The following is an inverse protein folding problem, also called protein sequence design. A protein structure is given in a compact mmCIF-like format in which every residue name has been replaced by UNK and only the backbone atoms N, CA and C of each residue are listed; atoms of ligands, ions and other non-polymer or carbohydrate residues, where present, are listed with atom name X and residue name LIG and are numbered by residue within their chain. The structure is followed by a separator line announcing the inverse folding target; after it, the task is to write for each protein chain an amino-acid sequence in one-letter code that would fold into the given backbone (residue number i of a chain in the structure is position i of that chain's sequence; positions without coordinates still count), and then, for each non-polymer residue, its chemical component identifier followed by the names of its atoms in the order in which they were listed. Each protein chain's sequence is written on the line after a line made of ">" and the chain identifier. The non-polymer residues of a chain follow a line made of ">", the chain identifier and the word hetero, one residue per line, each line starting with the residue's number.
data_IF_785613684598
#
_entry.id   IF_785613684598
#
_cell.length_a   1.000
_cell.length_b   1.000
_cell.length_c   1.000
_cell.angle_alpha   90.00
_cell.angle_beta   90.00
_cell.angle_gamma   90.00
#
_symmetry.space_group_name_H-M   'P 1'
#
loop_
_entity.id
_entity.type
_entity.pdbx_description
1 polymer ?
#
# COMPACT_ATOMS: atom_id res chain seq x y z
N UNK A 1 -21.37 -4.18 -36.49
CA UNK A 1 -20.20 -3.96 -35.24
C UNK A 1 -20.96 -3.42 -33.86
N UNK A 2 -20.47 -4.93 -32.80
CA UNK A 2 -21.21 -4.25 -31.86
C UNK A 2 -19.70 -4.33 -30.43
N UNK A 3 -20.39 -2.66 -29.93
CA UNK A 3 -19.55 -2.25 -29.00
C UNK A 3 -18.93 -3.35 -27.57
N UNK A 4 -18.09 -3.86 -27.27
CA UNK A 4 -17.60 -4.66 -26.81
C UNK A 4 -17.17 -3.58 -25.06
N UNK A 5 -18.16 -4.20 -23.90
CA UNK A 5 -17.18 -3.34 -22.98
C UNK A 5 -16.80 -4.09 -22.17
N UNK A 6 -15.44 -3.77 -21.90
CA UNK A 6 -14.66 -4.75 -21.63
C UNK A 6 -14.38 -4.41 -19.59
N UNK A 7 -14.37 -5.21 -18.90
CA UNK A 7 -14.87 -5.04 -17.05
C UNK A 7 -13.88 -5.48 -17.11
N UNK A 8 -12.67 -5.99 -17.37
CA UNK A 8 -11.24 -7.42 -16.66
C UNK A 8 -10.12 -6.04 -16.52
N UNK A 9 -10.02 -4.71 -16.49
CA UNK A 9 -9.15 -3.76 -16.16
C UNK A 9 -9.45 -2.51 -15.69
N UNK A 10 -9.85 -1.68 -14.37
CA UNK A 10 -9.82 -0.73 -13.81
C UNK A 10 -8.52 0.12 -13.98
N UNK A 11 -8.78 1.55 -14.63
CA UNK A 11 -7.82 2.41 -15.52
C UNK A 11 -7.81 3.70 -14.98
N UNK A 12 -7.44 4.57 -15.01
CA UNK A 12 -7.40 5.68 -14.68
C UNK A 12 -8.01 6.78 -15.99
N UNK A 13 -9.31 7.53 -15.49
CA UNK A 13 -10.18 7.49 -17.19
C UNK A 13 -10.38 9.39 -16.54
N UNK A 14 -9.97 9.69 -16.03
CA UNK A 14 -9.78 11.07 -16.01
C UNK A 14 -8.02 11.78 -15.96
N UNK A 15 -8.28 13.08 -16.14
CA UNK A 15 -6.74 13.71 -16.40
C UNK A 15 -6.95 14.47 -15.63
N UNK A 16 -5.41 14.40 -15.27
CA UNK A 16 -4.78 14.63 -14.25
C UNK A 16 -4.98 16.94 -13.81
N UNK A 17 -5.42 16.62 -12.33
CA UNK A 17 -5.65 18.37 -12.00
C UNK A 17 -4.80 19.06 -12.22
N UNK A 18 -4.72 19.62 -13.25
CA UNK A 18 -4.40 21.57 -13.42
C UNK A 18 -3.14 21.40 -12.36
N UNK A 19 -3.69 21.87 -11.30
CA UNK A 19 -2.31 21.98 -9.93
C UNK A 19 -1.41 21.13 -10.20
N UNK A 20 -1.30 19.63 -10.53
CA UNK A 20 -0.51 18.72 -10.93
C UNK A 20 0.22 19.18 -11.69
N UNK A 21 -0.65 19.26 -12.99
CA UNK A 21 0.40 19.64 -14.33
C UNK A 21 1.32 20.57 -14.52
N UNK A 22 0.75 21.67 -13.35
CA UNK A 22 1.63 23.05 -13.63
C UNK A 22 3.07 22.46 -12.73
N UNK A 23 2.87 21.66 -11.44
CA UNK A 23 3.97 21.29 -10.74
C UNK A 23 4.90 21.01 -11.68
N UNK A 24 4.37 19.75 -12.24
CA UNK A 24 5.27 18.84 -13.52
C UNK A 24 6.06 19.76 -13.94
N UNK A 25 5.36 20.76 -14.75
CA UNK A 25 6.20 21.57 -15.46
C UNK A 25 7.46 22.58 -14.82
N UNK A 26 7.03 23.37 -13.57
CA UNK A 26 8.11 23.67 -13.00
C UNK A 26 9.06 22.03 -12.62
N UNK A 27 8.67 21.39 -12.00
CA UNK A 27 10.19 20.62 -11.48
C UNK A 27 10.63 20.27 -13.18
N UNK A 28 10.07 19.85 -14.32
CA UNK A 28 11.04 19.83 -15.47
C UNK A 28 11.69 21.26 -15.69
N UNK A 29 10.91 22.31 -15.41
CA UNK A 29 12.03 23.45 -15.73
C UNK A 29 13.32 23.93 -14.77
N UNK A 30 12.82 23.41 -13.21
CA UNK A 30 14.12 23.56 -12.17
C UNK A 30 14.97 22.35 -12.68
N UNK A 31 14.97 21.59 -13.70
CA UNK A 31 16.18 20.48 -13.86
C UNK A 31 16.92 21.27 -14.61
N UNK A 32 16.80 22.11 -15.29
CA UNK A 32 17.15 23.22 -16.38
C UNK A 32 18.03 24.06 -15.76
N UNK A 33 18.51 24.35 -14.71
CA UNK A 33 18.93 25.58 -14.16
C UNK A 33 19.86 24.84 -13.04
N UNK A 34 21.13 25.17 -13.27
CA UNK A 34 21.87 24.59 -12.12
C UNK A 34 21.48 24.94 -10.46
N UNK A 35 20.98 25.99 -10.31
CA UNK A 35 20.55 26.65 -8.94
C UNK A 35 19.56 25.65 -8.48
N UNK A 36 18.82 25.50 -9.26
CA UNK A 36 17.45 24.24 -8.98
C UNK A 36 17.38 22.74 -9.37
N UNK A 37 18.42 22.27 -9.58
CA UNK A 37 18.77 21.02 -10.05
C UNK A 37 18.80 20.73 -9.24
N UNK A 38 18.00 19.31 -9.15
CA UNK A 38 18.37 18.32 -7.64
C UNK A 38 18.65 16.88 -8.93
N UNK A 39 20.04 16.58 -8.40
CA UNK A 39 20.10 15.37 -8.14
C UNK A 39 20.00 14.08 -7.49
N UNK A 40 20.63 13.29 -7.55
CA UNK A 40 20.08 12.07 -6.20
C UNK A 40 19.66 12.53 -4.99
N UNK A 41 18.50 12.18 -4.37
CA UNK A 41 18.08 12.39 -3.31
C UNK A 41 18.67 10.78 -2.00
N UNK A 42 18.25 11.39 -1.04
CA UNK A 42 18.83 10.29 0.08
C UNK A 42 18.37 9.37 -0.16
N UNK A 43 18.43 8.40 0.30
CA UNK A 43 17.36 7.23 0.15
C UNK A 43 16.59 6.47 0.14
N UNK A 44 15.92 7.66 1.55
CA UNK A 44 14.74 7.97 1.76
C UNK A 44 13.84 8.81 1.09
N UNK A 45 14.19 9.49 0.29
CA UNK A 45 13.74 10.61 -0.64
C UNK A 45 14.30 12.20 -0.14
N UNK A 46 13.82 12.95 -0.86
CA UNK A 46 13.85 14.44 -0.61
C UNK A 46 13.08 14.98 0.65
N UNK A 47 13.74 15.57 1.43
CA UNK A 47 13.48 15.80 2.84
C UNK A 47 11.92 16.72 2.79
N UNK A 48 11.95 17.67 1.71
CA UNK A 48 10.80 18.33 1.44
C UNK A 48 9.25 17.84 1.06
N UNK A 49 9.81 16.75 0.53
CA UNK A 49 8.55 16.11 -0.05
C UNK A 49 8.46 14.85 1.23
N UNK A 50 9.29 14.63 2.28
CA UNK A 50 9.09 13.90 3.30
C UNK A 50 8.25 14.24 4.52
N UNK A 51 8.67 15.87 4.32
CA UNK A 51 8.28 16.59 5.29
C UNK A 51 6.49 17.11 4.80
N UNK A 52 6.26 16.92 3.35
CA UNK A 52 4.95 17.52 2.84
C UNK A 52 3.99 16.42 3.22
N UNK A 53 4.75 15.23 3.43
CA UNK A 53 4.03 13.65 3.61
C UNK A 53 3.24 13.54 5.33
N UNK A 54 4.46 13.90 5.98
CA UNK A 54 4.19 14.17 7.13
C UNK A 54 3.31 15.04 7.62
N UNK A 55 3.31 16.62 7.27
CA UNK A 55 2.19 17.45 7.65
C UNK A 55 1.05 16.77 6.87
N UNK A 56 0.84 15.96 6.00
CA UNK A 56 -0.43 15.67 5.27
C UNK A 56 -0.94 14.49 6.18
N UNK A 57 -0.41 13.34 6.90
CA UNK A 57 -0.64 12.80 7.92
C UNK A 57 -1.14 13.51 9.59
N UNK A 58 -0.19 14.16 9.73
CA UNK A 58 -1.19 15.58 10.65
C UNK A 58 -1.99 16.34 10.59
N UNK A 59 -2.44 16.61 9.73
CA UNK A 59 -3.74 17.18 9.26
C UNK A 59 -5.13 16.29 9.48
N UNK A 60 -4.50 14.98 9.39
CA UNK A 60 -5.67 13.59 9.87
C UNK A 60 -5.53 13.46 11.37
N UNK A 61 -4.34 14.08 12.49
CA UNK A 61 -4.30 13.68 13.78
C UNK A 61 -3.39 12.55 13.94
N UNK A 62 -3.08 12.48 12.81
CA UNK A 62 -1.44 11.17 12.77
C UNK A 62 -0.25 11.79 12.78
N UNK A 63 0.44 11.55 13.89
CA UNK A 63 1.64 11.75 13.86
C UNK A 63 2.86 10.89 13.58
N UNK A 64 3.60 10.96 11.84
CA UNK A 64 4.36 10.35 11.54
C UNK A 64 5.53 11.40 11.25
N UNK A 65 6.88 11.19 11.84
CA UNK A 65 7.79 11.66 11.32
C UNK A 65 8.42 11.85 10.14
N UNK A 66 9.24 13.14 9.48
CA UNK A 66 9.59 12.64 8.29
C UNK A 66 11.09 11.09 8.00
N UNK A 67 11.48 11.24 9.00
CA UNK A 67 12.33 10.17 9.09
C UNK A 67 11.84 8.65 9.08
N UNK A 68 10.77 8.81 9.60
CA UNK A 68 9.86 7.46 9.33
C UNK A 68 8.89 7.00 7.88
N UNK A 69 9.19 8.16 6.99
CA UNK A 69 9.11 8.06 5.36
C UNK A 69 9.95 7.71 4.15
N UNK A 70 9.54 6.53 3.84
CA UNK A 70 10.19 6.58 2.41
C UNK A 70 9.44 6.65 1.28
N UNK A 71 10.44 7.43 0.31
CA UNK A 71 9.38 7.62 -1.32
C UNK A 71 9.72 6.77 -2.09
N UNK A 72 9.21 5.95 -2.78
CA UNK A 72 9.43 4.97 -3.90
C UNK A 72 8.52 5.39 -4.99
N UNK A 73 8.76 4.56 -6.02
CA UNK A 73 8.28 5.02 -7.62
C UNK A 73 6.76 3.83 -7.11
N UNK A 74 6.30 3.77 -6.41
CA UNK A 74 4.66 3.34 -6.10
C UNK A 74 4.69 2.17 -5.37
N UNK A 75 3.41 2.10 -4.56
CA UNK A 75 2.99 0.88 -3.61
C UNK A 75 3.29 -0.05 -4.32
N UNK A 76 2.76 -0.59 -5.26
CA UNK A 76 3.51 -2.15 -6.30
C UNK A 76 4.91 -2.12 -5.68
N UNK A 77 6.15 -1.54 -5.76
CA UNK A 77 7.18 -2.00 -5.85
C UNK A 77 7.20 -1.84 -4.16
N UNK A 78 6.77 -1.40 -3.25
CA UNK A 78 6.96 -1.39 -1.79
C UNK A 78 6.36 -2.58 -1.55
N UNK A 79 5.35 -3.27 -1.98
CA UNK A 79 4.66 -4.13 -1.62
C UNK A 79 5.55 -5.66 -2.11
N UNK A 80 6.72 -5.56 -3.35
CA UNK A 80 7.28 -6.65 -3.50
C UNK A 80 8.29 -6.64 -3.11
N UNK A 81 9.09 -5.52 -2.87
CA UNK A 81 10.54 -5.12 -2.51
C UNK A 81 10.20 -5.11 -0.90
N UNK A 82 9.38 -5.17 0.33
CA UNK A 82 9.31 -4.77 1.68
C UNK A 82 9.75 -5.95 2.23
N UNK A 83 9.29 -7.58 1.41
CA UNK A 83 9.15 -8.69 1.71
C UNK A 83 10.83 -8.84 1.81
N UNK A 84 11.88 -8.04 1.36
CA UNK A 84 13.40 -8.71 1.48
C UNK A 84 14.05 -8.55 2.75
N UNK A 85 13.18 -7.74 4.21
CA UNK A 85 13.22 -7.48 5.41
C UNK A 85 12.75 -8.31 6.08
N UNK A 86 12.78 -9.23 5.47
CA UNK A 86 11.54 -10.74 6.34
C UNK A 86 12.11 -12.09 6.25
N UNK A 87 12.11 -12.94 7.07
CA UNK A 87 12.82 -14.78 6.45
C UNK A 87 11.74 -14.67 5.69
N UNK A 88 12.34 -16.11 5.23
CA UNK A 88 11.58 -16.82 4.03
C UNK A 88 10.55 -18.11 4.79
N UNK A 89 11.00 -18.09 5.54
CA UNK A 89 10.27 -18.91 6.62
C UNK A 89 8.94 -18.14 7.46
N UNK A 90 9.00 -16.84 7.46
CA UNK A 90 7.84 -16.08 7.98
C UNK A 90 6.55 -16.44 7.67
N UNK A 91 5.51 -17.07 7.94
CA UNK A 91 4.22 -16.96 7.33
C UNK A 91 3.50 -15.87 6.99
N UNK A 92 3.11 -15.40 6.19
CA UNK A 92 1.92 -14.40 5.47
C UNK A 92 0.96 -14.52 5.32
N UNK A 93 -0.34 -14.20 5.72
CA UNK A 93 -1.67 -13.57 6.01
C UNK A 93 -2.10 -12.93 4.92
N UNK A 94 -2.99 -13.45 3.87
CA UNK A 94 -3.55 -12.01 2.79
C UNK A 94 -4.92 -12.38 2.97
N UNK A 95 -6.01 -11.36 2.61
CA UNK A 95 -7.38 -12.01 2.58
C UNK A 95 -7.68 -12.07 1.00
N UNK A 96 -8.42 -13.46 0.45
CA UNK A 96 -8.78 -13.74 -0.31
C UNK A 96 -10.35 -13.33 -0.87
N UNK A 97 -10.67 -12.60 -1.83
CA UNK A 97 -9.78 -11.81 -3.10
C UNK A 97 -8.49 -10.66 -2.64
N UNK A 98 -7.97 -10.89 -3.19
CA UNK A 98 -6.73 -10.02 -2.68
C UNK A 98 -5.79 -9.43 -3.87
N UNK A 99 -5.32 -7.86 -3.88
CA UNK A 99 -4.08 -8.00 -5.35
C UNK A 99 -3.13 -8.80 -5.01
N UNK A 100 -2.89 -9.35 -6.61
CA UNK A 100 -1.74 -10.86 -6.40
C UNK A 100 -0.41 -10.56 -6.27
N UNK A 101 -0.02 -8.97 -6.14
CA UNK A 101 1.64 -8.81 -5.89
C UNK A 101 1.83 -9.60 -4.32
N UNK A 102 0.65 -8.66 -3.34
CA UNK A 102 1.10 -9.66 -1.87
C UNK A 102 1.40 -11.01 -2.06
N UNK A 103 0.27 -12.30 -2.74
CA UNK A 103 0.66 -13.52 -2.90
C UNK A 103 1.77 -14.10 -3.96
N UNK A 104 2.28 -13.13 -5.10
CA UNK A 104 2.92 -13.69 -5.95
C UNK A 104 4.54 -13.62 -5.71
N UNK A 105 4.72 -12.41 -4.91
CA UNK A 105 6.24 -12.30 -4.14
C UNK A 105 6.49 -12.71 -3.16
N UNK A 106 5.58 -13.41 -2.53
CA UNK A 106 5.59 -14.26 -1.36
C UNK A 106 5.71 -15.75 -1.86
N UNK A 107 5.38 -16.00 -2.82
CA UNK A 107 5.43 -17.51 -3.06
C UNK A 107 7.07 -17.52 -3.80
N UNK A 108 7.19 -16.22 -4.82
CA UNK A 108 8.82 -16.45 -5.18
C UNK A 108 9.49 -16.94 -4.51
N UNK A 109 9.45 -15.60 -3.14
CA UNK A 109 10.37 -15.85 -2.39
C UNK A 109 10.77 -17.11 -1.33
N UNK A 110 9.69 -18.05 -1.34
CA UNK A 110 9.44 -19.29 -1.12
C UNK A 110 8.23 -19.61 0.43
N UNK A 111 7.92 -18.36 0.77
CA UNK A 111 6.93 -18.23 1.97
C UNK A 111 5.38 -19.05 2.23
N UNK A 112 5.11 -19.39 2.95
CA UNK A 112 4.14 -19.89 3.19
C UNK A 112 3.14 -19.03 3.69
N UNK A 113 1.60 -19.25 2.65
CA UNK A 113 1.05 -18.48 2.64
C UNK A 113 -0.40 -18.97 3.23
N UNK A 114 -1.49 -18.08 4.17
CA UNK A 114 -2.59 -18.94 4.65
C UNK A 114 -3.06 -17.44 4.27
N UNK A 115 -4.45 -18.27 3.86
CA UNK A 115 -5.91 -17.11 3.41
C UNK A 115 -6.59 -16.75 4.43
N UNK A 116 -7.41 -15.45 4.91
CA UNK A 116 -8.75 -15.55 5.15
C UNK A 116 -9.87 -14.66 4.46
N UNK A 117 -10.71 -15.70 4.32
CA UNK A 117 -11.84 -15.28 3.17
C UNK A 117 -12.68 -14.49 2.84
N UNK A 118 -12.85 -13.65 1.84
CA UNK A 118 -13.42 -12.47 1.94
C UNK A 118 -14.50 -12.93 0.91
N UNK A 119 -16.19 -13.08 1.16
CA UNK A 119 -16.96 -13.52 0.60
C UNK A 119 -18.19 -12.20 1.31
N UNK A 120 -19.19 -12.54 0.34
CA UNK A 120 -20.40 -11.92 0.66
C UNK A 120 -21.03 -11.54 2.19
N UNK A 121 -20.82 -12.77 2.62
CA UNK A 121 -21.48 -12.59 4.06
C UNK A 121 -20.53 -12.04 5.32
N UNK A 122 -19.36 -11.46 4.78
CA UNK A 122 -18.65 -11.17 5.91
C UNK A 122 -18.46 -9.62 5.05
N UNK A 123 -19.32 -9.45 3.96
CA UNK A 123 -18.82 -7.95 3.08
C UNK A 123 -17.69 -7.85 2.82
N UNK A 124 -16.85 -8.89 2.31
CA UNK A 124 -15.64 -8.73 1.70
C UNK A 124 -14.70 -8.08 2.54
N UNK A 125 -15.42 -8.02 4.21
CA UNK A 125 -13.98 -7.35 5.08
C UNK A 125 -13.35 -8.54 6.07
N UNK A 126 -12.88 -9.70 5.67
CA UNK A 126 -12.31 -10.35 6.33
C UNK A 126 -12.06 -10.34 7.72
N UNK A 127 -11.63 -10.97 9.13
CA UNK A 127 -11.53 -10.56 10.36
C UNK A 127 -10.54 -11.86 10.44
N UNK A 128 -9.80 -11.86 11.54
CA UNK A 128 -8.54 -12.97 11.77
C UNK A 128 -8.95 -13.75 12.56
N UNK A 129 -8.31 -14.85 11.87
CA UNK A 129 -9.03 -15.74 12.67
C UNK A 129 -8.02 -16.23 13.94
N UNK A 130 -8.25 -16.30 15.03
CA UNK A 130 -7.53 -16.88 16.21
C UNK A 130 -6.55 -18.23 16.04
N UNK A 131 -6.74 -19.33 15.03
CA UNK A 131 -6.27 -20.36 15.23
C UNK A 131 -5.54 -20.65 14.27
N UNK A 132 -5.36 -19.38 13.07
CA UNK A 132 -4.54 -19.10 12.12
C UNK A 132 -2.81 -18.72 12.44
N UNK A 133 -1.88 -18.93 12.76
CA UNK A 133 -0.72 -17.73 13.18
C UNK A 133 0.17 -17.35 11.65
N UNK A 134 -0.10 -16.47 12.07
CA UNK A 134 0.92 -15.12 10.62
C UNK A 134 1.94 -14.30 11.24
N UNK A 135 2.90 -14.07 10.93
CA UNK A 135 4.39 -13.49 10.70
C UNK A 135 3.92 -12.09 10.08
N UNK A 136 3.74 -11.78 9.10
CA UNK A 136 3.49 -10.95 8.20
C UNK A 136 1.89 -11.06 7.31
N UNK A 137 1.05 -9.46 7.52
CA UNK A 137 -0.06 -9.51 7.48
C UNK A 137 -0.43 -8.33 6.48
N UNK A 138 -0.22 -8.67 4.96
CA UNK A 138 -1.06 -7.67 3.99
C UNK A 138 -2.53 -7.13 4.09
N UNK A 139 -2.90 -6.03 4.28
CA UNK A 139 -4.53 -5.74 4.08
C UNK A 139 -4.33 -4.62 3.40
N UNK A 140 -5.50 -4.68 2.57
CA UNK A 140 -5.38 -3.17 1.84
C UNK A 140 -7.25 -2.74 1.79
N UNK A 141 -7.10 -1.87 1.75
CA UNK A 141 -8.27 -1.07 1.99
C UNK A 141 -8.29 0.94 1.94
N UNK A 142 -8.71 0.97 0.85
CA UNK A 142 -9.64 0.13 0.15
C UNK A 142 -9.48 -0.63 -0.49
N UNK A 143 -10.20 -2.36 -0.57
CA UNK A 143 -9.22 -3.61 -1.15
C UNK A 143 -9.03 -3.68 -2.76
N UNK A 144 -8.71 -3.84 -3.19
CA UNK A 144 -8.48 -4.03 -4.58
C UNK A 144 -8.25 -6.00 -4.88
N UNK A 145 -9.41 -6.48 -5.30
CA UNK A 145 -10.70 -6.07 -6.23
C UNK A 145 -11.45 -5.53 -5.85
N UNK A 146 -12.16 -5.89 -4.59
CA UNK A 146 -13.40 -5.60 -3.77
C UNK A 146 -14.22 -4.63 -3.74
N UNK A 147 -13.55 -3.57 -3.83
CA UNK A 147 -13.65 -2.22 -3.15
C UNK A 147 -14.02 -2.22 -1.82
N UNK A 148 -14.16 -2.93 -1.40
CA UNK A 148 -14.47 -3.26 0.13
C UNK A 148 -13.58 -2.25 1.28
N UNK A 149 -13.67 -1.64 2.12
CA UNK A 149 -12.97 -0.89 3.00
C UNK A 149 -13.30 -1.17 4.78
N UNK A 150 -12.40 -1.49 5.80
CA UNK A 150 -12.19 -1.96 6.90
C UNK A 150 -12.80 -0.88 7.85
N UNK A 151 -13.49 -0.90 8.67
CA UNK A 151 -13.97 0.18 9.66
C UNK A 151 -13.21 0.71 10.67
N UNK A 152 -13.14 0.61 11.61
CA UNK A 152 -12.34 1.55 12.97
C UNK A 152 -12.00 -0.40 13.89
N UNK A 153 -13.35 -0.71 14.05
CA UNK A 153 -13.48 -1.94 15.23
C UNK A 153 -12.94 -2.74 14.06
N UNK A 154 -13.24 -3.23 12.75
CA UNK A 154 -12.31 -4.60 12.17
C UNK A 154 -10.98 -4.31 11.89
N UNK A 155 -10.49 -3.05 12.03
CA UNK A 155 -9.18 -2.72 12.38
C UNK A 155 -8.15 -3.07 13.04
N UNK A 156 -9.32 -2.42 14.06
CA UNK A 156 -8.78 -2.64 15.34
C UNK A 156 -8.49 -4.17 15.83
N UNK A 157 -9.43 -5.31 15.08
CA UNK A 157 -9.12 -6.52 15.41
C UNK A 157 -8.30 -7.18 15.09
N UNK A 158 -8.16 -6.63 13.80
CA UNK A 158 -6.59 -6.93 12.97
C UNK A 158 -5.34 -6.28 13.55
N UNK A 159 -5.13 -4.92 14.20
CA UNK A 159 -4.07 -4.64 15.17
C UNK A 159 -4.21 -5.63 16.77
N UNK A 160 -5.07 -6.49 17.29
CA UNK A 160 -5.30 -7.07 18.49
C UNK A 160 -4.43 -8.26 18.23
N UNK A 161 -4.87 -9.14 16.66
CA UNK A 161 -4.70 -10.07 16.31
C UNK A 161 -3.23 -9.94 16.36
N UNK A 162 -2.74 -9.10 15.02
CA UNK A 162 -0.96 -8.82 15.46
C UNK A 162 -0.26 -8.49 16.35
N UNK A 163 -0.64 -7.30 17.26
CA UNK A 163 -0.31 -7.42 18.69
C UNK A 163 -0.05 -8.71 19.91
N UNK A 164 -1.10 -9.73 19.36
CA UNK A 164 -1.10 -11.10 20.35
C UNK A 164 0.01 -12.07 19.48
N UNK A 165 0.38 -12.30 18.26
CA UNK A 165 1.12 -12.78 17.72
C UNK A 165 2.56 -12.69 17.18
N UNK A 166 2.99 -11.30 17.82
CA UNK A 166 3.97 -10.73 17.23
C UNK A 166 4.10 -10.52 15.66
N UNK A 167 3.35 -10.51 14.87
CA UNK A 167 2.92 -9.91 13.23
C UNK A 167 3.31 -8.22 13.42
N UNK A 168 3.35 -8.31 11.87
CA UNK A 168 3.60 -7.13 11.23
C UNK A 168 2.23 -6.87 10.61
N UNK A 169 1.69 -5.87 10.12
CA UNK A 169 0.53 -5.42 9.65
C UNK A 169 1.42 -4.74 8.10
N UNK A 170 0.98 -4.88 6.90
CA UNK A 170 1.88 -4.06 5.73
C UNK A 170 0.31 -3.56 5.26
N UNK A 171 -0.28 -2.42 5.52
CA UNK A 171 -1.68 -1.58 5.51
C UNK A 171 -0.82 -0.72 4.21
N UNK A 172 -1.61 -1.57 2.80
CA UNK A 172 -1.89 -1.01 1.53
C UNK A 172 -2.96 0.41 1.61
N UNK A 173 -2.76 1.45 1.27
CA UNK A 173 -4.04 2.59 0.97
C UNK A 173 -4.06 3.16 -0.04
N UNK A 174 -3.56 2.74 -0.95
CA UNK A 174 -3.15 3.22 -2.43
C UNK A 174 -4.57 3.43 -3.45
N UNK A 175 -5.55 3.34 -2.46
CA UNK A 175 -7.25 3.52 -3.02
C UNK A 175 -7.89 4.95 -1.75
N UNK A 176 -7.20 5.18 -0.99
CA UNK A 176 -7.34 6.21 -0.11
C UNK A 176 -8.02 7.25 -0.79
#
# INVERSE_FOLDING_TARGET
>A
DKKVIKLGIGDVTLPLAPVVVEAMKKGAEDLAHKETFKGYPDYEGYEFLRQAISDYYKSFGVAVAADEIFVSDGAKSDCGNIGDIFSKDNVVLVTDPVYPVYVDSNIMAGRKIVYAASNEANGFAALPDENVKADIIYLCSPNNPTGSAYNAEQLKAWVDYALKNDAIILYDSAYE
#
